data_IF_709953788770
#
_entry.id   IF_709953788770
#
_cell.length_a   1.000
_cell.length_b   1.000
_cell.length_c   1.000
_cell.angle_alpha   90.00
_cell.angle_beta   90.00
_cell.angle_gamma   90.00
#
_symmetry.space_group_name_H-M   'P 1'
#
loop_
_entity.id
_entity.type
_entity.pdbx_description
1 polymer ?
#
# COMPACT_ATOMS: atom_id res chain seq x y z
N UNK A 1 0.05 9.42 20.95
CA UNK A 1 0.27 8.22 20.89
C UNK A 1 0.12 7.25 19.17
N UNK A 2 1.09 6.34 19.56
CA UNK A 2 1.48 5.35 18.26
C UNK A 2 1.03 4.43 18.33
N UNK A 3 0.22 3.08 18.26
CA UNK A 3 0.12 1.68 18.26
C UNK A 3 0.38 1.54 17.02
N UNK A 4 1.28 0.26 16.69
CA UNK A 4 1.81 -0.56 15.98
C UNK A 4 1.30 -1.87 16.33
N UNK A 5 0.65 -2.56 15.07
CA UNK A 5 0.07 -3.52 15.37
C UNK A 5 1.01 -4.61 14.63
N UNK A 6 2.05 -5.41 15.19
CA UNK A 6 3.20 -5.92 15.11
C UNK A 6 2.83 -7.59 15.26
N UNK A 7 4.08 -8.20 15.33
CA UNK A 7 4.27 -10.02 15.63
C UNK A 7 3.05 -10.64 16.38
N UNK A 8 2.53 -9.44 17.39
CA UNK A 8 1.63 -10.08 18.70
C UNK A 8 0.08 -10.44 17.56
N UNK A 9 0.18 -9.29 16.62
CA UNK A 9 -1.22 -9.75 16.17
C UNK A 9 -1.11 -10.44 14.60
N UNK A 10 0.12 -10.86 14.02
CA UNK A 10 0.43 -11.77 13.18
C UNK A 10 0.09 -12.69 12.52
N UNK A 11 -0.87 -13.47 13.51
CA UNK A 11 -1.21 -15.12 13.61
C UNK A 11 -2.22 -15.43 12.10
N UNK A 12 -2.41 -16.34 11.40
CA UNK A 12 -2.92 -16.03 10.32
C UNK A 12 -3.18 -17.99 10.30
N UNK A 13 -4.35 -18.61 9.84
CA UNK A 13 -4.83 -19.36 10.07
C UNK A 13 -6.09 -19.94 8.86
N UNK A 14 -6.27 -20.94 8.18
CA UNK A 14 -7.13 -21.34 7.33
C UNK A 14 -7.80 -22.53 7.57
N UNK A 15 -8.97 -22.44 6.76
CA UNK A 15 -9.82 -23.59 7.08
C UNK A 15 -10.29 -23.75 5.65
N UNK A 16 -9.99 -24.66 4.75
CA UNK A 16 -10.60 -24.93 3.53
C UNK A 16 -10.13 -23.41 2.55
N UNK A 17 -10.53 -22.96 2.50
CA UNK A 17 -10.09 -21.53 1.33
C UNK A 17 -10.78 -20.08 2.15
N UNK A 18 -10.85 -20.13 3.39
CA UNK A 18 -11.28 -19.20 4.06
C UNK A 18 -9.44 -19.08 5.17
N UNK A 19 -9.06 -17.70 4.65
CA UNK A 19 -8.20 -17.36 5.29
C UNK A 19 -8.39 -16.37 6.88
N UNK A 20 -8.22 -16.44 7.87
CA UNK A 20 -8.05 -15.26 9.11
C UNK A 20 -6.62 -14.83 9.44
N UNK A 21 -6.51 -13.64 9.17
CA UNK A 21 -4.74 -12.98 9.52
C UNK A 21 -5.39 -11.93 10.59
N UNK A 22 -4.35 -12.15 11.23
CA UNK A 22 -4.13 -10.44 12.55
C UNK A 22 -3.90 -9.38 11.34
N UNK A 23 -4.44 -8.30 11.54
CA UNK A 23 -3.85 -7.03 11.17
C UNK A 23 -2.24 -6.77 11.13
N UNK A 24 -1.72 -7.40 11.98
CA UNK A 24 0.10 -7.40 12.53
C UNK A 24 0.66 -8.62 10.92
N UNK A 25 0.14 -9.06 10.57
CA UNK A 25 0.08 -10.16 9.41
C UNK A 25 0.49 -9.69 8.00
N UNK A 26 1.82 -10.32 7.43
CA UNK A 26 2.22 -9.05 6.14
C UNK A 26 1.46 -9.82 5.27
N UNK A 27 1.28 -8.78 3.50
CA UNK A 27 0.47 -10.03 2.81
C UNK A 27 1.32 -10.59 2.42
N UNK A 28 2.76 -10.76 2.00
CA UNK A 28 3.69 -11.94 1.92
C UNK A 28 3.16 -12.89 2.63
N UNK A 29 2.70 -12.82 4.32
CA UNK A 29 2.67 -14.50 4.47
C UNK A 29 1.55 -14.82 4.54
N UNK A 30 0.55 -14.03 4.37
CA UNK A 30 -0.82 -14.42 3.90
C UNK A 30 -0.73 -15.44 2.60
N UNK A 31 -0.08 -14.44 1.60
CA UNK A 31 -0.01 -14.67 -0.05
C UNK A 31 0.39 -16.52 0.16
N UNK A 32 1.85 -16.37 0.69
CA UNK A 32 2.53 -17.71 0.47
C UNK A 32 1.78 -18.74 1.30
N UNK A 33 0.79 -18.44 2.65
CA UNK A 33 0.27 -19.64 2.97
C UNK A 33 -1.37 -19.96 2.50
N UNK A 34 -1.53 -18.72 1.46
CA UNK A 34 -2.32 -19.36 0.43
C UNK A 34 -2.27 -20.25 -0.60
N UNK A 35 -1.19 -19.81 -1.16
CA UNK A 35 -0.25 -20.75 -1.93
C UNK A 35 -0.33 -22.36 -1.40
N UNK A 36 0.39 -22.25 -0.51
CA UNK A 36 0.66 -23.94 0.53
C UNK A 36 -0.79 -23.96 0.88
N UNK A 37 -1.82 -23.73 1.10
CA UNK A 37 -3.17 -24.45 1.44
C UNK A 37 -4.44 -24.76 -0.10
N UNK A 38 -3.23 -24.48 -1.68
CA UNK A 38 -3.98 -24.45 -2.31
C UNK A 38 -5.26 -24.02 -2.69
N UNK A 39 -5.50 -22.45 -1.91
CA UNK A 39 -6.35 -20.96 -2.10
C UNK A 39 -5.85 -20.72 -2.98
N UNK A 40 -6.52 -19.96 -4.41
CA UNK A 40 -6.00 -18.77 -5.85
C UNK A 40 -6.93 -17.74 -4.88
N UNK A 41 -6.42 -16.73 -5.76
CA UNK A 41 -6.81 -15.50 -5.46
C UNK A 41 -6.41 -14.29 -4.88
N UNK A 42 -5.68 -15.01 -3.90
CA UNK A 42 -4.55 -13.96 -3.02
C UNK A 42 -3.48 -13.98 -3.63
N UNK A 43 -3.02 -14.20 -4.72
CA UNK A 43 -1.52 -13.80 -5.16
C UNK A 43 -1.46 -12.20 -5.13
N UNK A 44 -2.25 -11.50 -5.75
CA UNK A 44 -1.75 -10.32 -5.38
C UNK A 44 -1.11 -9.45 -4.61
N UNK A 45 -1.28 -9.88 -3.41
CA UNK A 45 -1.10 -9.54 -2.01
C UNK A 45 0.73 -9.87 -2.51
N UNK A 46 1.66 -10.32 -3.10
CA UNK A 46 2.32 -10.71 -3.48
C UNK A 46 3.46 -9.54 -4.06
N UNK A 47 2.38 -8.72 -4.56
CA UNK A 47 2.84 -7.54 -5.07
C UNK A 47 2.76 -6.42 -4.13
N UNK A 48 1.37 -6.42 -3.31
CA UNK A 48 1.14 -5.34 -2.39
C UNK A 48 2.87 -5.43 -0.60
N UNK A 49 3.39 -4.42 -0.61
CA UNK A 49 3.93 -4.36 0.69
C UNK A 49 3.35 -3.68 1.49
N UNK A 50 3.03 -4.54 3.02
CA UNK A 50 2.17 -3.85 4.48
C UNK A 50 1.89 -5.26 5.12
N UNK A 51 1.03 -4.46 6.02
CA UNK A 51 -0.15 -6.22 6.85
C UNK A 51 -1.39 -5.70 6.36
N UNK A 52 -1.78 -6.60 7.06
CA UNK A 52 -3.19 -6.72 6.68
C UNK A 52 -4.43 -5.76 6.98
N UNK A 53 -3.71 -5.22 8.07
CA UNK A 53 -4.66 -3.71 8.66
C UNK A 53 -4.31 -2.82 7.74
N UNK A 54 -3.79 -2.47 7.46
CA UNK A 54 -3.39 -1.36 6.39
C UNK A 54 -3.91 -1.94 5.18
N UNK A 55 -4.06 -3.31 4.68
CA UNK A 55 -4.62 -3.81 3.25
C UNK A 55 -6.06 -3.50 3.28
N UNK A 56 -6.60 -3.90 4.34
CA UNK A 56 -8.30 -3.69 4.67
C UNK A 56 -8.26 -2.15 4.66
N UNK A 57 -7.42 -1.22 5.70
CA UNK A 57 -8.00 -0.10 5.60
C UNK A 57 -7.54 0.87 3.96
N UNK A 58 -6.83 0.84 3.56
CA UNK A 58 -6.19 0.95 2.07
C UNK A 58 -7.29 0.83 1.14
N UNK A 59 -8.11 -0.34 1.17
CA UNK A 59 -8.53 -1.20 0.27
C UNK A 59 -7.52 -1.54 -1.12
N UNK A 60 -6.33 -2.10 -0.27
CA UNK A 60 -5.00 -2.94 -1.20
C UNK A 60 -5.32 -3.48 -2.36
N UNK A 61 -4.18 -3.10 -3.37
CA UNK A 61 -4.93 -3.67 -4.36
C UNK A 61 -3.98 -3.70 -5.70
N UNK A 62 -3.36 -4.73 -6.31
CA UNK A 62 -2.15 -4.56 -7.24
C UNK A 62 -2.59 -5.75 -8.44
N UNK A 63 -2.39 -5.61 -9.77
CA UNK A 63 -2.42 -6.67 -10.94
C UNK A 63 -4.02 -7.32 -11.04
N UNK A 64 -4.76 -6.24 -11.33
CA UNK A 64 -5.78 -6.41 -11.37
C UNK A 64 -7.01 -6.52 -10.49
N UNK A 65 -6.45 -7.14 -9.06
CA UNK A 65 -7.58 -7.47 -7.91
C UNK A 65 -6.79 -6.43 -6.64
N UNK A 66 -7.72 -6.15 -5.81
CA UNK A 66 -8.18 -5.41 -4.46
C UNK A 66 -8.82 -6.10 -3.18
N UNK A 67 -8.68 -6.28 -2.34
CA UNK A 67 -8.81 -6.62 -1.11
C UNK A 67 -10.35 -6.49 -0.64
N UNK A 68 -11.37 -5.76 -1.19
CA UNK A 68 -12.68 -6.00 -1.63
C UNK A 68 -13.27 -6.98 -2.29
N UNK A 69 -12.10 -7.84 -3.22
CA UNK A 69 -12.35 -9.01 -4.10
C UNK A 69 -12.50 -10.16 -3.41
N UNK A 70 -12.05 -10.04 -2.33
CA UNK A 70 -11.65 -11.28 -1.28
C UNK A 70 -11.71 -11.23 0.48
N UNK A 71 -11.71 -9.97 0.63
CA UNK A 71 -12.80 -10.33 2.03
C UNK A 71 -13.73 -10.48 2.62
N UNK A 72 -14.15 -10.91 3.32
CA UNK A 72 -15.12 -11.26 3.69
C UNK A 72 -15.99 -10.72 5.15
N UNK A 73 -14.66 -10.47 6.17
CA UNK A 73 -15.28 -9.84 7.08
C UNK A 73 -13.87 -9.24 7.89
N UNK A 74 -14.15 -7.76 8.65
CA UNK A 74 -12.95 -7.73 9.63
C UNK A 74 -13.09 -7.73 11.00
N UNK A 75 -12.56 -7.71 11.70
CA UNK A 75 -12.74 -7.35 13.07
C UNK A 75 -12.03 -5.93 13.27
N UNK A 76 -12.56 -4.95 14.14
CA UNK A 76 -12.24 -3.56 14.28
C UNK A 76 -12.89 -3.26 15.69
N UNK A 77 -11.41 -2.67 15.92
CA UNK A 77 -11.70 -1.85 17.01
C UNK A 77 -11.95 -0.65 16.78
N UNK A 78 -13.21 0.47 17.36
CA UNK A 78 -13.74 1.70 17.31
C UNK A 78 -12.09 2.62 18.66
N UNK A 79 -12.60 3.95 18.52
CA UNK A 79 -11.76 4.72 19.42
C UNK A 79 -11.96 4.20 20.81
N UNK A 80 -13.26 3.76 21.35
CA UNK A 80 -13.89 3.51 22.72
C UNK A 80 -13.03 2.21 23.06
N UNK A 81 -12.87 1.48 22.26
CA UNK A 81 -12.58 0.35 22.17
C UNK A 81 -13.28 -0.84 22.12
N UNK A 82 -14.67 -0.44 21.73
CA UNK A 82 -15.20 -1.87 21.39
C UNK A 82 -15.06 -2.33 20.16
N UNK A 83 -15.01 -3.51 20.30
CA UNK A 83 -14.39 -4.15 19.35
C UNK A 83 -15.45 -5.27 18.56
N UNK A 84 -16.34 -4.94 17.14
CA UNK A 84 -17.21 -5.05 16.35
C UNK A 84 -16.65 -6.36 15.07
N UNK A 85 -17.36 -7.05 14.66
CA UNK A 85 -17.06 -7.47 13.35
C UNK A 85 -18.09 -6.39 12.43
N UNK A 86 -17.32 -6.26 11.17
CA UNK A 86 -17.56 -5.46 10.02
C UNK A 86 -17.66 -6.19 9.00
N UNK A 87 -18.81 -6.72 7.83
CA UNK A 87 -18.90 -6.88 6.49
C UNK A 87 -18.25 -6.88 5.66
N UNK A 88 -17.84 -7.07 5.04
CA UNK A 88 -16.83 -6.30 4.02
C UNK A 88 -17.82 -5.79 2.81
N UNK A 89 -18.91 -6.04 2.64
CA UNK A 89 -20.16 -4.89 1.87
C UNK A 89 -20.59 -3.63 2.60
N UNK A 90 -20.26 -3.56 4.12
CA UNK A 90 -20.35 -2.65 5.28
C UNK A 90 -19.12 -1.78 4.86
N UNK A 91 -18.44 -2.05 4.59
CA UNK A 91 -16.42 -1.52 4.60
C UNK A 91 -16.40 0.00 3.47
N UNK A 92 -17.89 0.01 2.58
CA UNK A 92 -17.96 0.89 1.65
C UNK A 92 -16.23 0.77 0.89
N UNK A 93 -16.18 0.26 0.37
CA UNK A 93 -14.38 0.02 -0.79
C UNK A 93 -14.73 0.45 -1.53
N UNK A 94 -13.93 1.50 -2.18
CA UNK A 94 -13.79 2.11 -3.57
C UNK A 94 -11.97 2.43 -3.95
N UNK A 95 -11.83 2.86 -5.09
CA UNK A 95 -10.48 2.45 -5.07
C UNK A 95 -9.75 3.33 -4.21
N UNK A 96 -8.76 2.87 -3.83
CA UNK A 96 -7.50 2.91 -2.14
C UNK A 96 -8.14 3.49 -0.93
N UNK A 97 -9.34 3.25 -0.92
CA UNK A 97 -10.62 3.50 0.17
C UNK A 97 -11.59 2.78 0.84
N UNK A 98 -11.70 2.72 1.90
CA UNK A 98 -12.81 2.09 2.85
C UNK A 98 -13.08 3.45 3.87
N UNK A 99 -14.69 2.79 3.91
CA UNK A 99 -15.28 3.53 4.62
C UNK A 99 -14.83 3.96 6.21
N UNK A 100 -14.12 3.43 6.67
CA UNK A 100 -13.50 3.00 8.05
C UNK A 100 -13.35 4.25 8.58
N UNK A 101 -13.76 5.10 9.86
CA UNK A 101 -13.92 5.79 10.80
C UNK A 101 -12.62 6.23 10.81
N UNK A 102 -11.64 7.39 10.99
CA UNK A 102 -10.87 7.81 11.57
C UNK A 102 -10.53 7.28 12.91
N UNK A 103 -9.13 6.78 13.16
CA UNK A 103 -9.18 6.06 14.54
C UNK A 103 -9.93 4.55 14.95
N UNK A 104 -10.13 3.85 13.92
CA UNK A 104 -10.58 3.05 13.53
C UNK A 104 -9.42 1.76 13.33
N UNK A 105 -9.45 0.66 13.87
CA UNK A 105 -8.54 0.09 14.07
C UNK A 105 -8.54 -1.27 13.62
N UNK A 106 -8.33 -2.21 12.77
CA UNK A 106 -8.53 -3.15 11.90
C UNK A 106 -7.38 -4.29 12.72
N UNK A 107 -8.45 -5.50 13.52
CA UNK A 107 -7.39 -5.99 14.14
C UNK A 107 -7.18 -7.32 13.94
N UNK A 108 -8.08 -8.33 12.82
CA UNK A 108 -8.50 -9.20 12.12
C UNK A 108 -8.68 -9.34 10.86
N UNK A 109 -8.62 -9.86 9.85
CA UNK A 109 -9.61 -9.96 8.42
C UNK A 109 -9.73 -11.66 8.31
N UNK A 110 -11.10 -11.57 7.80
CA UNK A 110 -11.13 -12.83 7.44
C UNK A 110 -11.41 -12.94 5.80
N UNK A 111 -10.70 -13.31 4.79
CA UNK A 111 -10.28 -13.28 3.65
C UNK A 111 -11.07 -14.73 3.27
N UNK A 112 -11.34 -14.70 1.91
CA UNK A 112 -11.64 -16.30 1.09
C UNK A 112 -11.19 -16.37 -0.14
N UNK A 113 -9.97 -17.15 -0.68
CA UNK A 113 -10.00 -17.47 -2.17
C UNK A 113 -10.95 -18.45 -3.11
N UNK A 114 -10.51 -18.84 -3.53
CA UNK A 114 -11.02 -20.09 -4.40
C UNK A 114 -10.25 -21.46 -4.51
N UNK A 115 -10.76 -22.67 -4.70
CA UNK A 115 -9.36 -23.77 -4.69
C UNK A 115 -9.00 -23.66 -5.78
N UNK A 116 -7.32 -23.95 -5.91
CA UNK A 116 -6.28 -23.64 -6.65
C UNK A 116 -5.04 -24.32 -6.89
N UNK A 117 -4.75 -24.71 -7.94
CA UNK A 117 -3.22 -25.48 -8.03
C UNK A 117 -2.36 -24.71 -7.08
N UNK A 118 -1.61 -25.13 -6.43
CA UNK A 118 -0.39 -24.58 -5.71
C UNK A 118 0.72 -24.26 -6.79
N UNK A 119 1.13 -24.93 -7.84
CA UNK A 119 2.04 -24.45 -9.04
C UNK A 119 1.36 -23.32 -9.91
N UNK A 120 0.19 -23.24 -10.15
CA UNK A 120 -0.53 -22.48 -11.04
C UNK A 120 -0.42 -21.11 -9.77
N UNK A 121 -0.60 -20.86 -8.48
CA UNK A 121 -0.56 -20.33 -7.93
C UNK A 121 0.93 -19.56 -7.57
N UNK A 122 1.83 -20.50 -7.36
CA UNK A 122 3.21 -19.74 -7.09
C UNK A 122 3.59 -19.42 -8.85
N UNK A 123 3.45 -19.88 -10.22
CA UNK A 123 3.90 -19.07 -10.97
C UNK A 123 3.22 -17.49 -11.37
N UNK A 124 2.06 -17.53 -10.95
CA UNK A 124 1.39 -16.00 -10.76
C UNK A 124 1.87 -15.36 -9.84
N UNK A 125 2.28 -15.69 -8.70
CA UNK A 125 2.93 -15.17 -7.63
C UNK A 125 4.47 -14.66 -8.19
N UNK A 126 5.26 -15.52 -9.03
CA UNK A 126 6.33 -14.95 -9.18
C UNK A 126 6.39 -14.42 -10.44
N UNK A 127 5.38 -14.04 -11.83
CA UNK A 127 5.10 -13.27 -12.27
C UNK A 127 4.85 -11.86 -11.81
N UNK A 128 3.95 -11.75 -10.71
CA UNK A 128 3.74 -10.51 -10.18
C UNK A 128 4.39 -10.07 -9.72
N UNK A 129 5.57 -10.90 -9.08
CA UNK A 129 7.36 -10.43 -8.61
C UNK A 129 8.09 -9.72 -9.97
N UNK A 130 7.99 -10.87 -10.79
CA UNK A 130 9.04 -9.86 -11.93
C UNK A 130 8.29 -9.01 -12.52
N UNK A 131 7.23 -8.47 -12.73
CA UNK A 131 6.18 -7.23 -13.55
C UNK A 131 6.88 -6.35 -11.78
N UNK A 132 6.73 -6.50 -10.77
CA UNK A 132 7.56 -5.53 -9.68
C UNK A 132 8.32 -5.35 -9.96
N UNK A 133 9.55 -5.86 -9.93
CA UNK A 133 10.96 -6.04 -9.91
C UNK A 133 11.08 -5.08 -11.32
N UNK A 134 10.66 -5.10 -12.29
CA UNK A 134 10.95 -4.60 -12.97
C UNK A 134 10.46 -3.18 -13.37
N UNK A 135 9.24 -2.97 -12.31
CA UNK A 135 8.47 -1.97 -13.28
C UNK A 135 8.65 -0.94 -12.22
N UNK A 136 9.94 -1.30 -10.97
CA UNK A 136 10.06 -0.43 -9.77
C UNK A 136 11.24 -0.56 -9.27
N UNK A 137 11.62 0.91 -7.85
CA UNK A 137 13.02 0.74 -7.42
C UNK A 137 12.97 0.10 -6.21
N UNK A 138 12.88 -1.96 -6.31
CA UNK A 138 12.65 -2.46 -4.79
C UNK A 138 14.06 -2.32 -4.24
N UNK A 139 13.90 -2.70 -2.94
CA UNK A 139 14.83 -2.58 -2.18
C UNK A 139 15.74 -1.44 -1.61
N UNK A 140 14.97 -0.28 -2.08
CA UNK A 140 14.83 1.19 -1.85
C UNK A 140 14.21 1.60 -0.51
N UNK A 141 15.12 2.62 0.17
CA UNK A 141 13.70 2.86 0.79
C UNK A 141 12.92 4.05 0.84
N UNK A 142 11.63 3.59 0.52
CA UNK A 142 10.20 4.08 -0.30
C UNK A 142 9.14 4.11 0.22
N UNK A 143 8.03 5.15 0.46
CA UNK A 143 6.71 4.76 0.48
C UNK A 143 5.95 4.19 -0.54
N UNK A 144 6.45 3.85 -1.28
CA UNK A 144 5.68 3.41 -2.59
C UNK A 144 5.47 4.99 -3.52
N UNK A 145 4.29 4.94 -4.57
CA UNK A 145 3.54 5.97 -5.26
C UNK A 145 3.83 6.76 -3.97
N UNK A 146 3.99 8.72 -4.73
CA UNK A 146 4.16 9.70 -4.09
C UNK A 146 3.04 10.12 -4.32
N UNK A 147 2.55 10.12 -5.82
CA UNK A 147 1.34 11.12 -5.92
C UNK A 147 0.36 10.20 -6.90
N UNK A 148 -0.59 10.59 -6.56
CA UNK A 148 -2.30 10.02 -7.27
C UNK A 148 -1.93 10.07 -8.80
N UNK A 149 -2.41 9.41 -9.98
CA UNK A 149 -2.59 9.38 -11.42
C UNK A 149 -3.61 10.34 -11.62
N UNK A 150 -3.31 11.65 -12.24
CA UNK A 150 -4.89 12.57 -12.89
C UNK A 150 -5.23 11.66 -13.78
N UNK A 151 -6.36 12.29 -13.78
CA UNK A 151 -7.59 11.62 -14.74
C UNK A 151 -6.87 11.72 -15.94
N UNK A 152 -6.81 10.57 -16.65
CA UNK A 152 -6.33 10.49 -18.15
C UNK A 152 -4.81 10.10 -18.67
N UNK A 153 -3.73 10.63 -17.03
CA UNK A 153 -2.44 10.51 -17.03
C UNK A 153 -1.88 9.39 -16.26
N UNK A 154 -0.61 10.00 -15.87
CA UNK A 154 0.25 8.75 -15.34
C UNK A 154 1.33 9.62 -14.97
N UNK A 155 1.22 10.16 -13.20
CA UNK A 155 2.15 11.11 -12.65
C UNK A 155 3.38 10.45 -12.70
N UNK A 156 4.06 9.16 -13.24
CA UNK A 156 5.36 9.02 -13.26
C UNK A 156 5.45 10.47 -14.80
N UNK A 157 4.74 9.54 -15.60
CA UNK A 157 5.23 10.29 -16.78
C UNK A 157 5.62 11.87 -16.98
N UNK A 158 4.67 12.32 -16.17
CA UNK A 158 4.39 13.81 -16.13
C UNK A 158 5.62 14.47 -15.26
N UNK A 159 5.95 13.63 -14.13
CA UNK A 159 7.06 13.95 -13.66
C UNK A 159 8.36 13.86 -14.26
N UNK A 160 8.47 12.99 -14.81
CA UNK A 160 10.02 12.67 -16.08
C UNK A 160 9.85 13.61 -16.87
N UNK A 161 8.39 13.87 -17.46
CA UNK A 161 8.66 15.18 -18.77
C UNK A 161 9.09 16.19 -17.92
N UNK A 162 8.78 16.50 -16.64
CA UNK A 162 9.16 17.58 -15.77
C UNK A 162 10.73 17.93 -15.67
N UNK A 163 11.27 17.05 -15.99
CA UNK A 163 12.47 16.77 -15.66
C UNK A 163 13.20 16.40 -14.13
N UNK A 164 12.44 15.79 -13.54
CA UNK A 164 12.30 15.58 -12.06
C UNK A 164 13.07 14.35 -11.97
N UNK A 165 13.71 13.19 -12.90
CA UNK A 165 14.20 12.10 -12.95
C UNK A 165 15.52 12.75 -12.12
N UNK A 166 15.76 11.77 -11.09
CA UNK A 166 16.96 11.52 -10.48
C UNK A 166 17.31 12.82 -9.39
N UNK A 167 16.26 13.85 -9.59
CA UNK A 167 16.27 15.21 -8.68
C UNK A 167 16.40 14.77 -7.11
N UNK A 168 17.42 15.34 -6.37
CA UNK A 168 18.00 15.42 -5.09
C UNK A 168 17.69 16.60 -4.30
N UNK A 169 17.19 16.59 -3.00
CA UNK A 169 17.53 17.96 -2.23
C UNK A 169 17.57 16.79 -0.62
N UNK A 170 18.70 16.87 -0.20
CA UNK A 170 19.26 16.82 1.09
C UNK A 170 19.45 15.14 1.05
N UNK A 171 18.83 14.15 1.83
CA UNK A 171 18.86 12.67 1.38
C UNK A 171 17.79 12.09 0.83
N UNK A 172 17.29 12.92 0.30
CA UNK A 172 16.10 12.75 -0.96
C UNK A 172 16.22 12.52 -2.30
N UNK A 173 15.62 11.81 -2.97
CA UNK A 173 15.80 11.02 -4.50
C UNK A 173 14.77 11.13 -5.07
N UNK A 174 14.34 11.71 -6.51
CA UNK A 174 13.15 10.53 -7.26
C UNK A 174 14.08 9.62 -7.85
N UNK A 175 13.33 8.70 -7.76
CA UNK A 175 13.96 7.39 -8.61
C UNK A 175 14.54 7.60 -9.34
N UNK A 176 15.47 7.10 -10.45
CA UNK A 176 16.25 6.74 -11.65
C UNK A 176 15.12 5.77 -12.45
N UNK A 177 14.39 4.97 -11.70
CA UNK A 177 13.82 3.79 -12.35
C UNK A 177 12.15 4.16 -12.83
N UNK A 178 11.69 4.71 -11.36
CA UNK A 178 10.31 5.25 -11.61
C UNK A 178 9.80 6.40 -11.01
N UNK A 179 9.94 7.44 -11.78
CA UNK A 179 9.52 9.66 -10.84
C UNK A 179 8.83 9.55 -10.03
N UNK A 180 7.78 8.12 -10.11
CA UNK A 180 6.71 8.59 -8.86
C UNK A 180 7.05 8.11 -7.68
N UNK A 181 8.35 7.32 -7.33
CA UNK A 181 8.96 7.04 -5.98
C UNK A 181 10.33 8.14 -5.38
N UNK A 182 9.79 8.39 -4.19
CA UNK A 182 10.72 9.15 -3.63
C UNK A 182 11.26 8.26 -2.70
N UNK A 183 12.91 7.90 -2.76
CA UNK A 183 13.82 7.69 -2.22
C UNK A 183 14.21 8.33 -0.98
N UNK A 184 14.87 7.55 -0.09
CA UNK A 184 15.69 7.71 0.85
C UNK A 184 16.82 6.91 0.85
N UNK A 185 17.93 8.10 0.17
CA UNK A 185 19.36 7.38 -0.09
C UNK A 185 20.07 6.59 1.62
N UNK A 186 19.77 6.98 2.49
CA UNK A 186 19.80 6.84 3.58
C UNK A 186 20.13 7.74 4.92
N UNK A 187 20.09 8.88 4.52
CA UNK A 187 20.29 10.00 5.42
C UNK A 187 18.63 10.89 5.29
N UNK A 188 17.80 10.80 4.24
CA UNK A 188 16.65 11.73 4.15
C UNK A 188 16.02 11.84 5.32
N UNK A 189 15.57 13.18 5.60
CA UNK A 189 14.80 13.69 6.51
C UNK A 189 13.28 13.70 5.95
N UNK A 190 12.69 13.59 6.97
CA UNK A 190 11.05 13.93 6.12
C UNK A 190 10.59 15.02 5.54
N UNK A 191 11.35 16.19 5.77
CA UNK A 191 11.48 17.61 5.74
C UNK A 191 12.16 17.74 4.29
N UNK A 192 13.10 16.76 4.05
CA UNK A 192 13.86 16.83 2.31
C UNK A 192 13.25 15.91 1.63
N UNK A 193 12.14 15.15 1.69
CA UNK A 193 11.34 13.91 0.90
C UNK A 193 9.97 15.30 1.07
N UNK A 194 9.13 15.99 2.01
CA UNK A 194 8.23 16.31 1.73
C UNK A 194 8.48 17.64 0.84
N UNK A 195 9.46 18.03 1.23
CA UNK A 195 9.91 19.43 0.22
C UNK A 195 10.85 19.64 -1.32
N UNK A 196 11.30 17.87 -1.39
CA UNK A 196 11.16 17.21 -2.45
C UNK A 196 10.11 17.28 -3.23
N UNK A 197 9.37 16.73 -2.74
CA UNK A 197 7.84 16.28 -3.62
C UNK A 197 7.36 17.59 -3.73
N UNK A 198 6.92 18.91 -2.81
CA UNK A 198 6.79 20.24 -3.47
C UNK A 198 6.99 20.79 -4.58
N UNK A 199 8.66 20.78 -4.80
CA UNK A 199 9.17 20.87 -5.50
C UNK A 199 8.85 20.17 -7.24
N UNK A 200 8.61 18.93 -7.05
CA UNK A 200 7.95 18.39 -8.13
C UNK A 200 7.08 18.75 -8.35
N UNK A 201 5.91 18.93 -7.52
CA UNK A 201 4.03 19.28 -8.01
C UNK A 201 4.46 20.48 -8.50
N UNK A 202 5.41 21.39 -7.97
CA UNK A 202 5.57 22.73 -8.73
C UNK A 202 5.92 22.83 -9.84
N UNK A 203 7.21 21.64 -10.10
CA UNK A 203 7.76 21.51 -11.82
C UNK A 203 6.50 21.15 -12.65
N UNK A 204 5.54 19.73 -12.67
CA UNK A 204 4.42 19.78 -13.04
C UNK A 204 3.76 20.18 -13.48
N UNK A 205 2.95 21.54 -12.16
CA UNK A 205 2.44 22.11 -12.53
C UNK A 205 2.60 23.89 -13.13
N UNK A 206 4.09 24.07 -13.25
CA UNK A 206 4.49 24.85 -14.15
C UNK A 206 4.80 24.64 -15.33
N UNK A 207 5.06 23.17 -15.77
CA UNK A 207 5.31 22.09 -17.04
C UNK A 207 3.79 22.27 -17.76
N UNK A 208 2.85 21.64 -17.09
CA UNK A 208 1.29 21.54 -18.19
C UNK A 208 0.42 21.63 -17.14
N UNK A 209 0.39 22.39 -16.16
CA UNK A 209 -1.14 23.10 -15.42
C UNK A 209 -1.66 22.00 -14.69
N UNK A 210 -0.76 21.14 -14.39
CA UNK A 210 -1.72 20.03 -13.71
C UNK A 210 -1.52 19.77 -12.10
N UNK A 211 -2.08 20.44 -11.50
CA UNK A 211 -1.98 19.59 -9.69
C UNK A 211 -1.89 18.45 -9.46
N UNK A 212 -0.21 18.01 -9.00
CA UNK A 212 -0.33 16.27 -8.86
C UNK A 212 -0.78 16.33 -6.99
N UNK A 213 -1.63 15.79 -6.78
CA UNK A 213 -1.99 15.28 -5.29
C UNK A 213 -1.02 13.92 -4.58
N UNK A 214 -0.78 14.17 -3.60
CA UNK A 214 -0.03 13.13 -2.69
C UNK A 214 -0.95 11.97 -2.47
N UNK A 215 -0.55 10.83 -2.62
CA UNK A 215 -0.66 9.44 -2.50
C UNK A 215 -0.42 9.48 -1.37
N UNK A 216 0.50 9.28 -0.82
CA UNK A 216 1.14 8.75 0.57
C UNK A 216 1.16 10.18 1.44
N UNK A 217 0.50 9.13 2.75
CA UNK A 217 0.07 10.11 4.15
C UNK A 217 1.14 10.69 4.96
N UNK A 218 1.02 12.09 4.63
CA UNK A 218 2.31 12.77 5.44
C UNK A 218 1.60 12.90 7.13
N UNK A 219 2.16 12.24 8.01
CA UNK A 219 1.52 12.47 9.44
C UNK A 219 2.77 13.07 10.07
N UNK A 220 2.63 13.44 11.56
CA UNK A 220 3.56 14.44 12.42
C UNK A 220 3.05 15.86 12.49
N UNK A 221 4.19 16.37 12.73
CA UNK A 221 4.06 17.95 12.94
C UNK A 221 5.81 18.16 11.83
N UNK A 222 4.82 19.69 11.25
CA UNK A 222 6.49 20.17 10.32
C UNK A 222 7.36 20.72 11.14
N UNK A 223 8.86 20.52 11.42
CA UNK A 223 9.91 21.25 11.96
C UNK A 223 9.66 22.66 12.18
N UNK A 224 9.69 23.48 13.42
CA UNK A 224 8.86 24.79 13.49
C UNK A 224 7.63 25.01 13.82
N UNK A 225 6.89 23.81 13.22
CA UNK A 225 5.52 24.07 14.59
C UNK A 225 4.49 24.89 13.75
N UNK A 226 3.81 24.83 12.56
CA UNK A 226 2.84 24.39 11.90
C UNK A 226 2.39 24.10 10.86
N UNK A 227 1.33 23.27 10.57
CA UNK A 227 0.77 22.72 9.41
C UNK A 227 -0.85 22.97 9.11
#
# INVERSE_FOLDING_TARGET
MVIRLGKSLGDIRSDGVDLVAGAGASDFAVANLARDRAVAGLEFLRGVPGSIGGSVRMNAGAYGRDMADVLVAARIADRFGEVQQVLAVDLGFSYRHSALPEGDIVLSAHLRGVPGAPDAIARRMAEISAERDLAQPLRTRTGGSSFKNPPGEKAWRLIDQAGCRGLTLGGAQISEKHTNFLINTGTASADDLEKLGEDVRARVKAMCGIDLEWEIRIIGKAAGGMR
#
